data_IF_890683526164
#
_entry.id   IF_890683526164
#
_cell.length_a   1.000
_cell.length_b   1.000
_cell.length_c   1.000
_cell.angle_alpha   90.00
_cell.angle_beta   90.00
_cell.angle_gamma   90.00
#
_symmetry.space_group_name_H-M   'P 1'
#
loop_
_entity.id
_entity.type
_entity.pdbx_description
1 polymer ?
#
# COMPACT_ATOMS: atom_id res chain seq x y z
N UNK A 1 28.44 101.92 -56.52
CA UNK A 1 28.27 101.10 -55.87
C UNK A 1 28.91 100.74 -55.18
N UNK A 2 28.33 100.38 -53.83
CA UNK A 2 28.75 100.60 -52.35
C UNK A 2 28.92 98.96 -51.39
N UNK A 3 29.43 99.51 -50.77
CA UNK A 3 30.36 98.36 -49.93
C UNK A 3 31.68 97.98 -49.63
N UNK A 4 31.92 97.38 -48.62
CA UNK A 4 31.66 97.20 -47.11
C UNK A 4 32.60 97.64 -46.13
N UNK A 5 32.10 98.14 -45.42
CA UNK A 5 33.33 98.56 -44.12
C UNK A 5 33.72 97.29 -43.66
N UNK A 6 35.35 97.87 -43.50
CA UNK A 6 36.10 96.60 -42.69
C UNK A 6 35.57 96.11 -41.90
N UNK A 7 34.94 97.06 -40.56
CA UNK A 7 34.16 96.05 -39.17
C UNK A 7 32.83 95.21 -39.81
N UNK A 8 32.43 95.53 -40.84
CA UNK A 8 31.45 94.44 -41.52
C UNK A 8 31.73 93.18 -41.62
N UNK A 9 33.21 93.16 -42.73
CA UNK A 9 33.79 91.67 -42.71
C UNK A 9 34.77 90.92 -41.60
N UNK A 10 34.99 91.49 -40.60
CA UNK A 10 34.96 91.50 -39.10
C UNK A 10 34.13 90.32 -38.22
N UNK A 11 33.01 91.51 -38.53
CA UNK A 11 31.63 90.81 -37.26
C UNK A 11 31.14 89.85 -38.43
N UNK A 12 31.23 89.67 -39.51
CA UNK A 12 30.40 88.51 -40.69
C UNK A 12 31.35 87.40 -40.22
N UNK A 13 32.57 87.11 -40.17
CA UNK A 13 33.77 86.41 -39.92
C UNK A 13 33.53 85.75 -38.36
N UNK A 14 33.18 86.83 -37.45
CA UNK A 14 32.97 86.24 -35.90
C UNK A 14 31.46 85.42 -35.84
N UNK A 15 30.22 86.02 -36.59
CA UNK A 15 29.28 85.59 -36.64
C UNK A 15 29.27 83.80 -36.89
N UNK A 16 29.86 84.32 -38.06
CA UNK A 16 30.33 82.44 -39.16
C UNK A 16 31.43 81.38 -38.57
N UNK A 17 31.84 82.11 -37.60
CA UNK A 17 32.80 80.69 -36.73
C UNK A 17 32.04 80.61 -35.08
N UNK A 18 31.14 81.59 -34.86
CA UNK A 18 30.09 81.29 -33.66
C UNK A 18 29.11 80.71 -34.29
N UNK A 19 28.73 80.48 -35.34
CA UNK A 19 27.61 79.74 -36.01
C UNK A 19 28.54 78.09 -36.34
N UNK A 20 29.75 78.22 -36.85
CA UNK A 20 30.28 76.58 -37.04
C UNK A 20 30.74 76.43 -35.47
N UNK A 21 31.11 76.87 -34.60
CA UNK A 21 31.06 76.37 -33.16
C UNK A 21 30.49 76.07 -32.20
N UNK A 22 29.04 76.60 -32.95
CA UNK A 22 28.00 75.91 -31.99
C UNK A 22 27.46 74.87 -32.73
N UNK A 23 27.34 75.02 -34.54
CA UNK A 23 27.08 73.77 -34.91
C UNK A 23 28.01 72.23 -34.54
N UNK A 24 29.56 72.69 -34.42
CA UNK A 24 29.98 71.76 -33.70
C UNK A 24 29.43 70.94 -32.45
N UNK A 25 29.53 72.17 -31.78
CA UNK A 25 29.55 71.71 -29.94
C UNK A 25 27.46 70.96 -29.94
N UNK A 26 26.40 71.55 -30.97
CA UNK A 26 25.52 70.25 -30.79
C UNK A 26 25.36 69.10 -31.77
N UNK A 27 26.71 69.24 -32.18
CA UNK A 27 26.47 68.01 -33.25
C UNK A 27 27.60 66.88 -32.32
N UNK A 28 28.28 67.32 -31.21
CA UNK A 28 29.51 65.98 -30.47
C UNK A 28 28.26 65.84 -29.19
N UNK A 29 27.51 66.46 -28.95
CA UNK A 29 26.40 65.81 -27.53
C UNK A 29 25.87 64.13 -27.88
N UNK A 30 26.81 63.95 -27.88
CA UNK A 30 26.21 62.13 -27.66
C UNK A 30 25.51 61.74 -26.59
N UNK A 31 24.37 61.55 -27.16
CA UNK A 31 23.31 61.04 -25.72
C UNK A 31 24.28 60.00 -24.79
N UNK A 32 24.51 60.44 -23.74
CA UNK A 32 24.51 58.37 -23.02
C UNK A 32 23.41 58.08 -22.64
N UNK A 33 23.46 56.63 -23.26
CA UNK A 33 22.22 55.94 -22.83
C UNK A 33 22.61 54.77 -21.72
N UNK A 34 21.47 54.88 -21.07
CA UNK A 34 21.95 53.57 -19.59
C UNK A 34 22.04 52.47 -19.89
N UNK A 35 23.11 51.59 -20.38
CA UNK A 35 23.68 50.45 -20.91
C UNK A 35 23.41 49.31 -19.59
N UNK A 36 22.66 48.10 -19.83
CA UNK A 36 23.09 47.15 -18.79
C UNK A 36 23.70 46.41 -19.52
N UNK A 37 24.77 45.49 -18.88
CA UNK A 37 25.52 44.18 -18.80
C UNK A 37 24.79 43.20 -18.56
N UNK A 38 24.66 42.33 -19.45
CA UNK A 38 23.98 40.46 -19.35
C UNK A 38 25.36 40.04 -18.66
N UNK A 39 24.97 39.39 -17.57
CA UNK A 39 25.65 38.52 -17.50
C UNK A 39 25.11 36.73 -17.18
N UNK A 40 26.18 36.00 -17.80
CA UNK A 40 25.76 34.48 -17.92
C UNK A 40 25.02 33.81 -16.46
N UNK A 41 24.06 33.51 -16.26
CA UNK A 41 23.70 32.69 -15.02
C UNK A 41 22.75 31.54 -15.29
N UNK A 42 23.11 30.39 -14.61
CA UNK A 42 21.58 29.45 -14.94
C UNK A 42 20.48 29.81 -15.00
N UNK A 43 19.95 29.41 -15.55
CA UNK A 43 18.43 29.62 -15.68
C UNK A 43 17.92 28.63 -15.05
N UNK A 44 17.48 28.65 -13.95
CA UNK A 44 16.62 27.58 -13.50
C UNK A 44 15.25 27.79 -13.42
N UNK A 45 14.84 26.79 -14.50
CA UNK A 45 13.31 27.16 -14.78
C UNK A 45 12.61 26.12 -13.94
N UNK A 46 11.73 26.34 -12.97
CA UNK A 46 10.92 25.40 -12.45
C UNK A 46 9.81 25.16 -12.70
N UNK A 47 9.38 23.97 -12.79
CA UNK A 47 8.12 23.57 -13.16
C UNK A 47 7.15 23.68 -11.61
N UNK A 48 5.73 24.40 -11.65
CA UNK A 48 4.92 23.93 -10.58
C UNK A 48 4.37 23.09 -11.61
N UNK A 49 4.06 21.55 -10.65
CA UNK A 49 2.56 21.27 -11.15
C UNK A 49 1.75 20.88 -9.45
N UNK A 50 0.41 21.13 -9.60
CA UNK A 50 -0.33 20.26 -9.03
C UNK A 50 -0.66 18.86 -8.72
N UNK A 51 -0.29 17.88 -8.01
CA UNK A 51 -1.10 16.30 -7.69
C UNK A 51 -1.67 16.38 -6.16
N UNK A 52 -2.97 15.16 -6.56
CA UNK A 52 -3.19 14.96 -5.32
C UNK A 52 -2.47 13.81 -5.00
N UNK A 53 -2.59 13.93 -3.21
CA UNK A 53 -1.70 12.69 -3.03
C UNK A 53 -2.26 11.42 -2.99
N UNK A 54 -2.23 10.25 -3.75
CA UNK A 54 -3.38 9.14 -3.20
C UNK A 54 -2.99 8.15 -2.34
N UNK A 55 -3.69 7.51 -1.54
CA UNK A 55 -3.20 6.11 -0.64
C UNK A 55 -3.25 5.86 -1.72
N UNK A 56 -1.71 4.53 -0.92
CA UNK A 56 -1.02 3.31 -1.58
C UNK A 56 -2.26 2.82 -1.77
N UNK A 57 -2.95 2.38 -0.85
CA UNK A 57 -4.17 1.29 -0.66
C UNK A 57 -5.06 2.04 -0.06
N UNK A 58 -6.11 1.44 -0.14
CA UNK A 58 -8.09 1.89 0.50
C UNK A 58 -8.35 0.38 0.54
N UNK A 59 -8.88 -0.19 1.19
CA UNK A 59 -9.71 -1.73 1.38
C UNK A 59 -10.76 -1.36 2.64
N UNK A 60 -11.66 -2.32 1.60
CA UNK A 60 -12.80 -2.38 2.99
C UNK A 60 -12.98 -3.46 3.67
N UNK A 61 -13.10 -3.85 4.97
CA UNK A 61 -12.51 -5.50 5.34
C UNK A 61 -13.91 -5.26 5.88
N UNK A 62 -14.83 -7.05 5.85
CA UNK A 62 -16.11 -7.09 6.30
C UNK A 62 -16.17 -8.76 6.89
N UNK A 63 -17.12 -8.91 7.69
CA UNK A 63 -17.04 -10.19 8.05
C UNK A 63 -17.19 -11.07 6.66
N UNK A 64 -16.75 -12.56 6.20
CA UNK A 64 -17.62 -13.78 5.76
C UNK A 64 -18.48 -14.21 5.64
N UNK A 65 -18.86 -14.51 7.64
CA UNK A 65 -19.87 -15.20 8.17
C UNK A 65 -20.56 -13.85 8.32
N UNK A 66 -22.13 -13.86 8.74
CA UNK A 66 -22.98 -13.12 8.83
C UNK A 66 -23.09 -13.53 10.66
N UNK A 67 -23.19 -12.41 11.46
CA UNK A 67 -23.53 -12.81 12.66
C UNK A 67 -22.99 -11.13 13.41
N UNK A 68 -23.57 -11.55 15.14
CA UNK A 68 -23.80 -10.61 15.92
C UNK A 68 -22.19 -10.07 16.30
N UNK A 69 -21.75 -8.54 16.23
CA UNK A 69 -20.39 -8.18 16.78
C UNK A 69 -20.45 -8.39 18.19
N UNK A 70 -19.66 -8.83 18.86
CA UNK A 70 -20.10 -8.99 20.41
C UNK A 70 -18.87 -8.01 21.03
N UNK A 71 -17.68 -7.74 20.35
CA UNK A 71 -16.98 -6.74 20.87
C UNK A 71 -16.24 -6.29 19.87
N UNK A 72 -15.98 -4.54 19.89
CA UNK A 72 -14.69 -4.11 18.71
C UNK A 72 -13.59 -3.64 19.82
N UNK A 73 -12.33 -4.04 19.38
CA UNK A 73 -11.26 -4.01 19.54
C UNK A 73 -10.00 -2.88 18.79
N UNK A 74 -10.96 -2.30 18.23
CA UNK A 74 -10.05 -1.03 17.49
C UNK A 74 -10.78 0.39 17.88
N UNK A 75 -10.77 1.57 18.12
CA UNK A 75 -11.02 2.46 17.99
C UNK A 75 -10.22 3.89 16.36
N UNK A 76 -11.24 4.19 16.07
CA UNK A 76 -11.37 5.11 14.98
C UNK A 76 -10.06 5.69 14.64
N UNK A 77 -9.03 5.23 13.64
CA UNK A 77 -8.19 6.17 13.32
C UNK A 77 -6.67 5.18 13.62
N UNK A 78 -7.15 4.32 14.81
CA UNK A 78 -6.03 3.42 15.65
C UNK A 78 -5.30 2.93 14.50
N UNK A 79 -3.96 2.56 14.30
CA UNK A 79 -2.84 2.14 13.63
C UNK A 79 -2.70 0.65 13.70
N UNK A 80 -3.05 -0.83 12.87
CA UNK A 80 -3.52 -1.86 13.23
C UNK A 80 -2.56 -2.78 12.25
N UNK A 81 -2.06 -3.53 12.81
CA UNK A 81 -0.65 -4.59 11.88
C UNK A 81 -1.83 -5.71 11.27
N UNK A 82 -1.04 -6.31 10.34
CA UNK A 82 -1.67 -7.38 9.86
C UNK A 82 -1.71 -8.94 10.70
N UNK A 83 -3.25 -9.15 10.40
CA UNK A 83 -3.56 -9.88 11.63
C UNK A 83 -4.10 -9.58 12.90
N UNK A 84 -3.99 -8.16 13.41
CA UNK A 84 -4.79 -8.06 14.31
C UNK A 84 -6.26 -7.59 14.31
N UNK A 85 -6.66 -8.66 15.44
CA UNK A 85 -8.13 -8.71 15.29
C UNK A 85 -8.81 -7.25 15.50
N UNK A 86 -9.32 -6.74 14.35
CA UNK A 86 -10.22 -5.72 14.33
C UNK A 86 -12.07 -5.68 15.45
N UNK A 87 -12.27 -6.68 15.34
CA UNK A 87 -14.03 -6.82 16.05
C UNK A 87 -13.89 -8.44 16.19
N UNK A 88 -15.02 -8.79 17.27
CA UNK A 88 -15.07 -10.14 17.90
C UNK A 88 -16.50 -10.73 17.37
N UNK A 89 -16.91 -11.56 16.58
CA UNK A 89 -17.94 -11.74 16.50
C UNK A 89 -18.68 -13.02 17.68
N UNK A 90 -19.71 -12.99 17.65
CA UNK A 90 -20.15 -13.89 18.52
C UNK A 90 -20.22 -15.37 17.72
N UNK A 91 -19.79 -15.70 18.98
CA UNK A 91 -18.81 -17.55 18.37
C UNK A 91 -19.81 -18.89 19.73
N UNK A 92 -20.79 -18.72 20.50
CA UNK A 92 -21.17 -19.43 21.27
C UNK A 92 -21.52 -20.38 20.77
N UNK A 93 -23.00 -20.84 19.83
CA UNK A 93 -23.14 -21.29 18.82
C UNK A 93 -22.20 -22.44 17.93
N UNK A 94 -21.28 -21.74 17.78
CA UNK A 94 -20.39 -22.23 17.01
C UNK A 94 -19.16 -22.86 17.59
N UNK A 95 -18.84 -22.39 18.84
CA UNK A 95 -18.29 -23.48 19.85
C UNK A 95 -19.04 -24.71 20.38
N UNK A 96 -20.16 -24.64 20.37
CA UNK A 96 -21.32 -25.51 21.06
C UNK A 96 -21.04 -26.67 19.79
N UNK A 97 -20.87 -26.38 18.64
CA UNK A 97 -20.95 -27.57 17.33
C UNK A 97 -19.82 -27.81 17.81
N UNK A 98 -18.30 -27.17 17.24
CA UNK A 98 -17.72 -27.53 17.76
C UNK A 98 -17.03 -28.95 19.01
N UNK A 99 -17.74 -28.01 20.28
CA UNK A 99 -17.44 -29.28 21.42
C UNK A 99 -17.95 -30.80 21.22
N UNK A 100 -19.59 -30.56 20.43
CA UNK A 100 -20.27 -31.89 20.04
C UNK A 100 -19.41 -32.67 19.13
N UNK A 101 -19.20 -32.09 17.78
CA UNK A 101 -18.46 -32.76 17.17
C UNK A 101 -16.95 -33.64 17.56
N UNK A 102 -16.11 -32.71 18.77
CA UNK A 102 -14.88 -33.14 18.90
C UNK A 102 -15.34 -34.49 20.21
N UNK A 103 -16.47 -34.10 20.59
CA UNK A 103 -16.57 -35.44 21.55
C UNK A 103 -17.52 -36.22 20.84
N UNK A 104 -18.18 -36.31 19.76
CA UNK A 104 -18.98 -37.66 18.87
C UNK A 104 -17.18 -38.23 18.29
N UNK A 105 -16.42 -37.53 18.22
CA UNK A 105 -14.83 -38.12 17.21
C UNK A 105 -14.57 -38.59 18.85
N UNK A 106 -13.93 -38.17 20.12
CA UNK A 106 -13.57 -39.20 20.62
C UNK A 106 -14.48 -40.15 21.25
N UNK A 107 -15.76 -40.05 21.45
CA UNK A 107 -16.64 -41.66 21.57
C UNK A 107 -16.11 -42.74 20.13
N UNK A 108 -15.97 -41.90 18.99
CA UNK A 108 -15.85 -42.91 17.72
C UNK A 108 -14.49 -43.86 17.81
N UNK A 109 -14.00 -42.81 18.43
CA UNK A 109 -12.07 -43.56 18.90
C UNK A 109 -12.32 -44.59 19.73
N UNK A 110 -12.89 -43.83 20.83
CA UNK A 110 -12.67 -45.04 22.06
C UNK A 110 -13.40 -46.22 21.62
N UNK A 111 -14.78 -46.55 20.81
CA UNK A 111 -15.38 -47.55 20.40
C UNK A 111 -14.83 -48.48 19.45
N UNK A 112 -13.30 -47.79 18.65
CA UNK A 112 -12.96 -48.32 17.77
C UNK A 112 -12.08 -49.09 18.45
N UNK A 113 -11.57 -48.03 19.47
CA UNK A 113 -10.19 -48.99 20.48
C UNK A 113 -10.95 -50.20 21.30
N UNK A 114 -11.86 -50.11 21.64
CA UNK A 114 -12.57 -51.59 21.88
C UNK A 114 -13.02 -52.12 21.68
N UNK A 115 -13.32 -51.94 20.10
CA UNK A 115 -13.23 -53.04 19.30
C UNK A 115 -12.19 -53.50 19.19
N UNK A 116 -11.03 -52.70 18.82
CA UNK A 116 -9.91 -53.24 18.71
C UNK A 116 -8.91 -54.31 19.81
N UNK A 117 -9.75 -54.10 20.88
CA UNK A 117 -8.97 -54.90 21.65
C UNK A 117 -9.96 -55.85 22.38
N UNK A 118 -10.86 -55.69 23.22
CA UNK A 118 -11.52 -56.46 24.05
C UNK A 118 -12.78 -57.01 22.74
N UNK A 119 -12.72 -56.80 21.46
CA UNK A 119 -14.22 -57.36 20.50
C UNK A 119 -13.04 -58.51 20.11
N UNK A 120 -11.84 -57.81 19.22
CA UNK A 120 -10.70 -58.99 18.93
C UNK A 120 -10.75 -60.18 19.78
N UNK A 121 -10.20 -60.26 20.92
CA UNK A 121 -10.06 -60.86 22.32
C UNK A 121 -11.47 -61.82 22.06
N UNK A 122 -12.39 -60.93 22.38
CA UNK A 122 -14.02 -61.93 22.47
C UNK A 122 -14.04 -63.23 21.25
N UNK A 123 -13.98 -62.18 20.03
CA UNK A 123 -14.32 -63.18 18.97
C UNK A 123 -13.48 -64.35 18.80
N UNK A 124 -11.85 -64.20 19.29
CA UNK A 124 -11.03 -64.93 18.75
C UNK A 124 -11.29 -66.41 19.91
N UNK A 125 -11.40 -65.76 21.41
CA UNK A 125 -12.08 -67.11 22.52
C UNK A 125 -13.19 -67.41 21.91
N UNK A 126 -14.58 -66.77 20.95
CA UNK A 126 -15.46 -68.01 20.86
C UNK A 126 -15.15 -69.09 19.59
N UNK A 127 -13.91 -68.23 18.70
CA UNK A 127 -13.67 -69.27 17.92
C UNK A 127 -12.71 -70.31 18.32
N UNK A 128 -12.08 -70.11 19.36
CA UNK A 128 -11.48 -71.08 19.66
C UNK A 128 -12.39 -71.99 20.62
N UNK A 129 -13.04 -71.73 21.13
CA UNK A 129 -14.19 -72.40 21.91
C UNK A 129 -14.91 -73.69 20.89
N UNK A 130 -15.67 -72.48 19.64
CA UNK A 130 -16.63 -73.45 18.87
C UNK A 130 -15.41 -74.57 18.01
N UNK A 131 -14.37 -74.33 18.04
CA UNK A 131 -13.05 -74.98 17.85
C UNK A 131 -13.16 -76.97 18.55
N UNK A 132 -12.69 -76.54 19.80
CA UNK A 132 -13.03 -77.61 20.92
C UNK A 132 -14.23 -78.26 20.82
N UNK A 133 -15.73 -77.73 20.47
CA UNK A 133 -16.34 -78.29 20.05
C UNK A 133 -16.49 -79.05 18.78
N UNK A 134 -16.26 -78.64 18.40
CA UNK A 134 -16.13 -79.99 17.06
C UNK A 134 -15.25 -81.41 16.93
N UNK A 135 -14.05 -80.63 18.10
CA UNK A 135 -13.08 -81.58 17.85
C UNK A 135 -13.30 -82.47 18.75
N UNK A 136 -14.50 -82.18 19.91
CA UNK A 136 -14.40 -83.20 21.04
C UNK A 136 -16.26 -84.18 20.62
N UNK A 137 -16.48 -83.42 19.40
CA UNK A 137 -17.42 -84.41 18.72
C UNK A 137 -17.12 -84.93 17.84
N UNK A 138 -15.96 -84.82 17.13
CA UNK A 138 -15.34 -86.08 16.12
C UNK A 138 -14.61 -86.89 17.15
N UNK A 139 -13.85 -86.77 18.21
CA UNK A 139 -13.63 -87.57 19.21
C UNK A 139 -14.53 -88.65 20.03
N UNK A 140 -15.95 -88.41 20.06
CA UNK A 140 -16.91 -89.01 20.71
C UNK A 140 -17.16 -89.78 19.23
N UNK A 141 -17.28 -89.39 18.06
CA UNK A 141 -17.51 -89.78 17.09
C UNK A 141 -16.95 -91.51 16.71
N UNK A 142 -15.13 -91.39 16.72
CA UNK A 142 -13.97 -92.06 16.43
C UNK A 142 -14.51 -92.83 17.38
N UNK A 143 -15.04 -92.69 18.94
CA UNK A 143 -14.98 -93.72 19.73
C UNK A 143 -16.05 -94.30 19.91
N UNK A 144 -17.16 -94.29 19.15
CA UNK A 144 -18.32 -94.97 18.64
C UNK A 144 -18.60 -95.97 17.87
N UNK A 145 -17.57 -95.53 16.86
CA UNK A 145 -17.30 -96.31 15.58
C UNK A 145 -16.20 -97.64 15.86
#
# INVERSE_FOLDING_TARGET
MAGIDQRRIWALALVAVAVVASAVWWLERVPMIEAVQVRLGPLVRTLQFSGRVATLSRVDIGSTVTARVSEVLVSEGAQVRKGAPLVRLESEELRAAVAQATAAQQQAAARLAGLRSTGRTSVQAGMAQAQAGVDAAQAEFVRVR
#
